data_IF_029223746296
#
_entry.id   IF_029223746296
#
_cell.length_a   1.000
_cell.length_b   1.000
_cell.length_c   1.000
_cell.angle_alpha   90.00
_cell.angle_beta   90.00
_cell.angle_gamma   90.00
#
_symmetry.space_group_name_H-M   'P 1'
#
loop_
_entity.id
_entity.type
_entity.pdbx_description
1 polymer ?
#
# COMPACT_ATOMS: atom_id res chain seq x y z
N UNK A 1 65.79 61.00 -18.74
CA UNK A 1 67.09 60.24 -19.09
C UNK A 1 66.36 58.89 -19.54
N UNK A 2 65.78 58.31 -20.60
CA UNK A 2 65.94 56.78 -21.21
C UNK A 2 64.89 56.43 -20.47
N UNK A 3 63.28 55.87 -20.82
CA UNK A 3 63.15 54.91 -22.35
C UNK A 3 63.34 53.47 -21.45
N UNK A 4 62.68 52.77 -21.57
CA UNK A 4 62.01 51.21 -21.82
C UNK A 4 60.58 51.03 -21.74
N UNK A 5 60.15 51.03 -23.03
CA UNK A 5 59.51 49.88 -23.43
C UNK A 5 58.28 48.93 -23.07
N UNK A 6 57.49 49.34 -23.86
CA UNK A 6 56.17 48.29 -23.88
C UNK A 6 56.86 46.61 -24.34
N UNK A 7 55.73 45.92 -23.55
CA UNK A 7 55.68 44.82 -24.22
C UNK A 7 54.02 43.96 -23.80
N UNK A 8 52.76 44.39 -24.34
CA UNK A 8 52.07 44.10 -24.23
C UNK A 8 51.58 42.82 -23.82
N UNK A 9 50.67 41.75 -22.87
CA UNK A 9 50.54 40.82 -22.81
C UNK A 9 48.97 40.46 -22.65
N UNK A 10 48.29 40.45 -24.39
CA UNK A 10 46.94 40.13 -24.28
C UNK A 10 46.75 38.57 -23.45
N UNK A 11 46.07 38.98 -22.29
CA UNK A 11 45.76 38.07 -21.73
C UNK A 11 43.93 37.33 -22.46
N UNK A 12 43.55 36.59 -23.32
CA UNK A 12 42.61 36.17 -23.43
C UNK A 12 42.29 36.09 -22.70
N UNK A 13 40.91 36.99 -21.80
CA UNK A 13 39.81 36.28 -21.43
C UNK A 13 39.42 35.17 -21.37
N UNK A 14 39.61 34.09 -21.83
CA UNK A 14 38.71 32.47 -21.54
C UNK A 14 37.32 33.25 -21.18
N UNK A 15 36.59 32.69 -22.49
CA UNK A 15 34.64 32.99 -22.27
C UNK A 15 34.94 31.60 -21.47
N UNK A 16 34.37 32.30 -19.71
CA UNK A 16 33.21 31.43 -19.23
C UNK A 16 31.90 31.34 -19.82
N UNK A 17 31.59 29.81 -20.38
CA UNK A 17 30.68 29.53 -21.18
C UNK A 17 29.84 29.02 -19.72
N UNK A 18 28.87 30.46 -19.23
CA UNK A 18 27.64 30.18 -18.61
C UNK A 18 26.95 29.10 -18.93
N UNK A 19 27.14 28.11 -18.12
CA UNK A 19 26.25 26.92 -18.65
C UNK A 19 25.07 27.19 -18.02
N UNK A 20 24.03 27.97 -18.87
CA UNK A 20 22.59 28.34 -18.75
C UNK A 20 21.97 26.64 -18.28
N UNK A 21 22.13 27.10 -17.02
CA UNK A 21 21.27 26.39 -16.00
C UNK A 21 19.69 26.38 -16.45
N UNK A 22 19.21 25.76 -17.36
CA UNK A 22 17.93 25.78 -17.96
C UNK A 22 17.53 24.83 -17.08
N UNK A 23 15.99 25.58 -16.26
CA UNK A 23 15.42 24.66 -15.46
C UNK A 23 15.11 23.50 -16.18
N UNK A 24 15.16 22.15 -16.31
CA UNK A 24 14.92 20.85 -16.71
C UNK A 24 13.59 21.00 -16.85
N UNK A 25 12.64 21.18 -18.24
CA UNK A 25 11.32 21.05 -18.37
C UNK A 25 10.88 19.48 -17.59
N UNK A 26 10.33 19.99 -16.18
CA UNK A 26 10.06 18.40 -15.86
C UNK A 26 9.09 18.01 -16.88
N UNK A 27 9.18 16.63 -17.15
CA UNK A 27 8.70 16.10 -18.58
C UNK A 27 7.64 15.88 -18.44
N UNK A 28 6.37 16.18 -18.97
CA UNK A 28 5.25 16.06 -18.41
C UNK A 28 4.90 14.25 -18.98
N UNK A 29 4.22 13.15 -17.80
CA UNK A 29 3.99 11.85 -17.76
C UNK A 29 2.64 11.81 -19.24
N UNK A 30 3.21 10.91 -19.91
CA UNK A 30 2.41 10.92 -21.44
C UNK A 30 1.24 9.94 -20.70
N UNK A 31 0.50 9.87 -21.32
CA UNK A 31 -1.07 9.06 -20.49
C UNK A 31 -0.71 7.43 -20.21
N UNK A 32 0.13 7.15 -21.48
CA UNK A 32 0.52 5.33 -21.41
C UNK A 32 1.31 5.00 -20.29
N UNK A 33 2.44 6.16 -19.96
CA UNK A 33 3.10 6.09 -18.46
C UNK A 33 2.04 6.09 -17.50
N UNK A 34 1.27 7.09 -17.40
CA UNK A 34 0.62 7.29 -16.15
C UNK A 34 -0.51 5.45 -16.38
N UNK A 35 -0.78 5.38 -16.96
CA UNK A 35 -1.72 4.09 -17.45
C UNK A 35 -0.73 2.95 -17.15
N UNK A 36 0.69 2.78 -17.70
CA UNK A 36 1.47 1.28 -17.00
C UNK A 36 1.72 1.67 -15.63
N UNK A 37 1.31 2.56 -15.02
CA UNK A 37 2.16 2.98 -13.45
C UNK A 37 0.56 2.03 -13.11
N UNK A 38 -0.45 2.76 -13.04
CA UNK A 38 -1.86 2.31 -12.56
C UNK A 38 -2.01 1.11 -12.25
N UNK A 39 -1.83 0.76 -13.64
CA UNK A 39 -2.29 -1.00 -13.96
C UNK A 39 -1.61 -1.62 -13.49
N UNK A 40 -0.13 -1.71 -12.79
CA UNK A 40 0.74 -2.70 -12.17
C UNK A 40 0.40 -2.28 -10.48
N UNK A 41 0.18 -1.06 -10.28
CA UNK A 41 -0.72 -0.56 -8.83
C UNK A 41 -1.76 -1.64 -8.57
N UNK A 42 -3.21 -1.62 -9.52
CA UNK A 42 -4.29 -1.77 -9.88
C UNK A 42 -4.27 -3.80 -9.40
N UNK A 43 -3.28 -4.09 -9.89
CA UNK A 43 -3.55 -5.50 -10.52
C UNK A 43 -2.82 -5.82 -8.83
N UNK A 44 -1.41 -5.17 -8.16
CA UNK A 44 -1.26 -5.54 -6.91
C UNK A 44 -1.89 -5.51 -5.95
N UNK A 45 -2.90 -4.47 -5.52
CA UNK A 45 -3.67 -4.24 -4.89
C UNK A 45 -5.00 -5.45 -4.82
N UNK A 46 -4.92 -5.63 -6.07
CA UNK A 46 -6.06 -6.84 -6.19
C UNK A 46 -5.84 -7.99 -5.98
N UNK A 47 -4.70 -8.34 -6.43
CA UNK A 47 -4.66 -9.89 -5.85
C UNK A 47 -4.48 -9.92 -4.13
N UNK A 48 -4.03 -8.66 -3.69
CA UNK A 48 -3.98 -9.21 -2.36
C UNK A 48 -5.04 -8.72 -1.66
N UNK A 49 -6.11 -7.93 -1.74
CA UNK A 49 -7.28 -7.96 -1.46
C UNK A 49 -7.99 -8.77 -1.44
N UNK A 50 -7.92 -9.25 -2.81
CA UNK A 50 -8.84 -10.64 -2.90
C UNK A 50 -8.45 -11.89 -2.06
N UNK A 51 -7.11 -12.31 -1.99
CA UNK A 51 -6.42 -12.96 -0.47
C UNK A 51 -7.67 -12.74 0.39
N UNK A 52 -7.55 -11.40 1.16
CA UNK A 52 -7.86 -11.11 2.42
C UNK A 52 -9.51 -11.41 2.23
N UNK A 53 -9.97 -10.80 1.24
CA UNK A 53 -11.84 -11.12 0.95
C UNK A 53 -11.85 -12.22 1.21
N UNK A 54 -11.24 -13.60 0.37
CA UNK A 54 -11.48 -15.15 0.31
C UNK A 54 -11.19 -15.61 1.37
N UNK A 55 -10.35 -15.15 2.13
CA UNK A 55 -9.29 -16.21 3.73
C UNK A 55 -10.04 -17.09 4.23
N UNK A 56 -11.58 -16.54 4.18
CA UNK A 56 -12.61 -18.00 4.57
C UNK A 56 -12.45 -19.33 3.38
N UNK A 57 -12.77 -19.04 2.37
CA UNK A 57 -13.27 -20.07 1.54
C UNK A 57 -11.88 -20.29 1.07
N UNK A 58 -10.56 -19.40 1.03
CA UNK A 58 -9.02 -20.28 0.68
C UNK A 58 -8.70 -20.95 1.83
N UNK A 59 -9.20 -20.86 2.94
CA UNK A 59 -8.66 -21.91 4.50
C UNK A 59 -9.33 -23.19 4.06
N UNK A 60 -10.71 -22.98 4.08
CA UNK A 60 -11.44 -24.50 3.52
C UNK A 60 -11.36 -25.10 2.61
N UNK A 61 -10.74 -24.07 1.68
CA UNK A 61 -10.26 -25.35 0.20
C UNK A 61 -8.24 -25.60 0.24
N UNK A 62 -7.47 -24.97 0.88
CA UNK A 62 -6.55 -25.04 0.77
C UNK A 62 -5.69 -25.67 2.05
N UNK A 63 -6.53 -25.67 3.57
CA UNK A 63 -5.87 -25.95 5.03
C UNK A 63 -6.59 -27.19 5.63
N UNK A 64 -5.72 -27.60 6.32
CA UNK A 64 -6.73 -28.55 7.23
C UNK A 64 -7.13 -28.34 8.39
N UNK A 65 -8.06 -29.02 9.04
CA UNK A 65 -8.52 -29.02 10.40
C UNK A 65 -10.24 -28.16 10.35
N UNK A 66 -10.66 -27.82 11.49
CA UNK A 66 -11.89 -26.99 11.54
C UNK A 66 -12.16 -25.92 11.04
N UNK A 67 -13.26 -24.81 10.66
CA UNK A 67 -13.30 -23.49 9.87
C UNK A 67 -12.52 -22.74 10.83
N UNK A 68 -12.17 -23.04 12.20
CA UNK A 68 -11.49 -22.04 12.77
C UNK A 68 -9.73 -21.94 12.56
N UNK A 69 -9.65 -23.50 12.10
CA UNK A 69 -7.66 -23.64 12.39
C UNK A 69 -7.57 -23.19 10.88
N UNK A 70 -8.60 -23.77 9.92
CA UNK A 70 -8.27 -23.39 8.19
C UNK A 70 -8.04 -22.31 8.12
N UNK A 71 -9.58 -21.13 8.83
CA UNK A 71 -9.28 -19.33 8.52
C UNK A 71 -7.76 -18.99 8.97
N UNK A 72 -7.23 -19.00 10.47
CA UNK A 72 -6.20 -18.93 11.11
C UNK A 72 -4.94 -19.57 9.85
N UNK A 73 -4.82 -21.18 9.60
CA UNK A 73 -3.74 -20.93 8.68
C UNK A 73 -4.06 -20.00 7.33
N UNK A 74 -4.85 -19.69 6.86
CA UNK A 74 -5.38 -19.17 5.56
C UNK A 74 -4.39 -17.09 6.12
N UNK A 75 -4.89 -17.33 7.21
CA UNK A 75 -4.41 -15.36 7.59
C UNK A 75 -3.15 -15.20 7.74
N UNK A 76 -2.58 -16.36 8.55
CA UNK A 76 -0.77 -17.00 8.61
C UNK A 76 -0.33 -16.57 7.49
N UNK A 77 -0.34 -17.78 6.42
CA UNK A 77 -0.20 -17.44 4.88
C UNK A 77 -0.57 -16.14 4.23
N UNK A 78 -1.68 -15.42 4.46
CA UNK A 78 -1.66 -14.07 3.88
C UNK A 78 -0.79 -13.17 4.66
N UNK A 79 0.08 -13.48 6.25
CA UNK A 79 0.94 -12.56 6.50
C UNK A 79 2.69 -13.21 5.73
N UNK A 80 2.44 -14.34 5.68
CA UNK A 80 3.96 -14.83 4.89
C UNK A 80 3.91 -14.16 3.77
N UNK A 81 3.11 -13.94 3.04
CA UNK A 81 3.54 -12.84 2.13
C UNK A 81 4.61 -11.60 2.26
N UNK A 82 4.05 -10.93 3.54
CA UNK A 82 5.05 -9.80 3.53
C UNK A 82 6.30 -9.94 4.33
N UNK A 83 6.73 -10.81 4.29
CA UNK A 83 7.48 -11.48 5.20
C UNK A 83 8.88 -11.88 4.29
N UNK A 84 8.06 -11.62 3.01
CA UNK A 84 9.33 -11.74 1.59
C UNK A 84 9.03 -10.45 0.84
N UNK A 85 8.61 -9.59 1.50
CA UNK A 85 9.06 -8.37 0.63
C UNK A 85 10.07 -7.66 0.82
N UNK A 86 10.83 -7.08 2.14
CA UNK A 86 12.63 -6.94 2.11
C UNK A 86 13.28 -7.48 1.63
N UNK A 87 13.07 -8.68 1.49
CA UNK A 87 14.19 -9.55 0.28
C UNK A 87 13.75 -9.39 -0.84
N UNK A 88 12.57 -8.85 -1.47
CA UNK A 88 12.17 -8.67 -3.09
C UNK A 88 12.40 -7.06 -3.39
N UNK A 89 12.73 -6.33 -2.15
CA UNK A 89 12.84 -5.08 -2.08
C UNK A 89 13.99 -4.70 -2.54
N UNK A 90 15.27 -5.62 -2.23
CA UNK A 90 16.68 -5.79 -1.91
C UNK A 90 17.11 -5.96 -3.06
N UNK A 91 16.96 -7.09 -3.54
CA UNK A 91 17.03 -7.98 -4.57
C UNK A 91 16.60 -7.43 -6.04
N UNK A 92 15.45 -6.88 -6.14
CA UNK A 92 14.92 -6.33 -7.37
C UNK A 92 15.20 -4.74 -7.39
N UNK A 93 15.83 -4.41 -6.03
CA UNK A 93 16.13 -2.93 -6.38
C UNK A 93 17.30 -2.54 -6.41
N UNK A 94 18.24 -3.77 -5.90
CA UNK A 94 19.48 -3.67 -6.72
C UNK A 94 19.64 -4.08 -8.39
N UNK A 95 18.71 -4.58 -8.96
CA UNK A 95 18.70 -5.08 -10.52
C UNK A 95 18.19 -4.06 -10.99
N UNK A 96 16.86 -3.07 -10.47
CA UNK A 96 16.53 -1.76 -10.84
C UNK A 96 18.07 -0.83 -10.96
N UNK A 97 18.59 -0.82 -10.03
CA UNK A 97 19.84 -0.44 -10.01
C UNK A 97 20.93 -0.27 -10.65
N UNK A 98 21.14 -1.60 -11.32
CA UNK A 98 22.12 -1.97 -12.16
C UNK A 98 22.05 -2.35 -13.48
N UNK A 99 20.79 -2.94 -13.99
CA UNK A 99 20.46 -2.92 -14.81
C UNK A 99 19.18 -2.68 -15.90
N UNK A 100 18.83 -1.25 -14.67
CA UNK A 100 17.86 -0.40 -15.56
C UNK A 100 15.92 -0.62 -14.80
N UNK A 101 15.47 0.35 -14.55
CA UNK A 101 13.89 -0.11 -14.39
C UNK A 101 13.11 -0.51 -14.59
N UNK A 102 13.24 -0.71 -15.63
CA UNK A 102 12.43 -1.50 -16.98
C UNK A 102 12.22 -3.46 -16.86
N UNK A 103 13.81 -3.66 -16.76
CA UNK A 103 13.96 -5.07 -16.25
C UNK A 103 13.50 -5.65 -15.15
N UNK A 104 13.56 -4.78 -14.04
CA UNK A 104 13.28 -4.98 -12.68
C UNK A 104 11.66 -4.86 -12.90
N UNK A 105 11.15 -3.84 -13.44
CA UNK A 105 9.63 -4.12 -13.42
C UNK A 105 9.13 -5.24 -14.09
N UNK A 106 9.21 -5.91 -15.10
CA UNK A 106 8.96 -6.58 -16.14
C UNK A 106 8.85 -8.02 -15.29
N UNK A 107 10.59 -8.20 -14.14
CA UNK A 107 10.18 -9.44 -13.45
C UNK A 107 9.51 -9.59 -12.04
N UNK A 108 9.46 -8.40 -11.68
CA UNK A 108 8.37 -8.33 -10.82
C UNK A 108 6.62 -8.66 -11.09
N UNK A 109 6.74 -8.15 -12.30
CA UNK A 109 5.09 -8.49 -12.46
C UNK A 109 5.10 -9.73 -12.97
N UNK A 110 5.92 -10.37 -14.05
CA UNK A 110 6.02 -11.95 -13.91
C UNK A 110 5.84 -12.49 -12.61
N UNK A 111 6.86 -12.38 -11.58
CA UNK A 111 6.67 -13.35 -10.92
C UNK A 111 5.33 -13.08 -10.22
N UNK A 112 4.48 -11.81 -10.44
CA UNK A 112 3.25 -11.76 -9.72
C UNK A 112 2.27 -12.56 -10.33
N UNK A 113 2.16 -12.16 -11.42
CA UNK A 113 1.66 -12.94 -12.54
C UNK A 113 1.40 -14.70 -12.22
N UNK A 114 2.75 -15.27 -11.73
CA UNK A 114 2.89 -16.79 -12.06
C UNK A 114 2.71 -16.94 -10.53
N UNK A 115 2.55 -16.12 -9.36
CA UNK A 115 2.01 -16.37 -7.79
C UNK A 115 0.32 -16.02 -8.13
N UNK A 116 0.27 -15.52 -8.40
CA UNK A 116 -1.61 -15.03 -8.35
C UNK A 116 -2.08 -16.76 -9.16
N UNK A 117 -1.75 -17.00 -10.41
CA UNK A 117 -2.67 -17.94 -11.46
C UNK A 117 -1.49 -19.30 -10.68
N UNK A 118 -0.35 -19.65 -10.31
CA UNK A 118 0.29 -20.73 -9.48
C UNK A 118 -1.03 -21.01 -8.22
N UNK A 119 -1.43 -20.24 -7.29
CA UNK A 119 -2.24 -20.03 -6.62
C UNK A 119 -3.75 -20.49 -7.08
N UNK A 120 -4.12 -19.63 -7.67
CA UNK A 120 -5.72 -20.42 -8.84
C UNK A 120 -5.74 -21.09 -8.90
N UNK A 121 -4.45 -21.97 -9.37
CA UNK A 121 -4.66 -23.08 -9.87
C UNK A 121 -3.71 -24.40 -8.81
N UNK A 122 -3.84 -24.02 -7.65
CA UNK A 122 -3.40 -24.93 -6.23
C UNK A 122 -4.50 -26.22 -6.35
N UNK A 123 -4.46 -27.13 -6.60
CA UNK A 123 -5.69 -28.15 -6.46
C UNK A 123 -5.97 -28.10 -4.44
N UNK A 124 -6.64 -28.59 -4.38
CA UNK A 124 -7.36 -28.50 -2.88
C UNK A 124 -6.81 -29.64 -2.10
N UNK A 125 -6.98 -29.34 -0.62
CA UNK A 125 -6.00 -30.03 0.73
C UNK A 125 -7.09 -31.86 0.33
N UNK A 126 -8.23 -31.91 0.08
CA UNK A 126 -8.69 -32.76 -0.26
C UNK A 126 -7.98 -33.50 -1.37
N UNK A 127 -7.64 -33.02 -2.62
CA UNK A 127 -6.87 -34.01 -3.23
C UNK A 127 -5.34 -34.44 -2.96
N UNK A 128 -4.65 -33.30 -2.43
CA UNK A 128 -3.12 -33.51 -2.59
C UNK A 128 -2.72 -32.87 -1.01
N UNK A 129 -3.25 -32.92 0.02
CA UNK A 129 -3.53 -32.74 1.21
C UNK A 129 -2.44 -31.94 1.15
N UNK A 130 -1.33 -31.95 2.13
CA UNK A 130 -0.50 -31.00 2.96
C UNK A 130 -0.10 -30.22 2.11
N UNK A 131 0.38 -30.79 0.93
CA UNK A 131 1.33 -30.58 -0.99
C UNK A 131 0.38 -29.20 -0.67
N UNK A 132 -1.52 -28.58 -1.30
CA UNK A 132 -1.86 -27.78 -1.13
C UNK A 132 -1.11 -26.54 -0.22
N UNK A 133 -1.16 -26.38 0.78
CA UNK A 133 -1.03 -25.51 1.67
C UNK A 133 0.52 -25.08 1.23
N UNK A 134 1.23 -26.15 1.47
CA UNK A 134 2.83 -25.92 0.98
C UNK A 134 3.24 -24.93 0.05
N UNK A 135 2.70 -25.40 -1.27
CA UNK A 135 2.12 -24.28 -2.58
C UNK A 135 1.46 -23.49 -2.37
N UNK A 136 0.86 -23.15 -1.34
CA UNK A 136 -0.16 -21.63 -1.28
C UNK A 136 0.49 -21.01 -0.65
N UNK A 137 1.49 -21.44 0.52
CA UNK A 137 2.73 -20.70 1.37
C UNK A 137 4.04 -20.38 0.33
N UNK A 138 4.15 -21.27 -0.67
CA UNK A 138 5.22 -20.74 -1.74
C UNK A 138 4.23 -19.51 -2.94
N UNK A 139 3.85 -19.81 -3.29
CA UNK A 139 3.00 -18.69 -4.37
C UNK A 139 2.86 -17.22 -3.38
N UNK A 140 2.35 -17.26 -2.27
CA UNK A 140 2.38 -16.13 -1.18
C UNK A 140 3.30 -15.43 -1.27
N UNK A 141 5.04 -16.38 -0.56
CA UNK A 141 5.95 -15.85 -1.13
C UNK A 141 6.59 -15.22 -2.09
N UNK A 142 6.58 -15.93 -3.19
CA UNK A 142 6.54 -14.94 -4.44
C UNK A 142 5.86 -13.87 -4.82
N UNK A 143 4.62 -13.51 -4.59
CA UNK A 143 3.69 -12.84 -4.40
C UNK A 143 4.60 -11.14 -3.56
N UNK A 144 4.68 -11.62 -2.44
CA UNK A 144 5.20 -10.83 -1.49
C UNK A 144 6.46 -10.83 -2.36
N UNK A 145 7.57 -11.52 -2.33
CA UNK A 145 8.92 -11.12 -3.02
C UNK A 145 8.71 -9.87 -4.22
N UNK A 146 7.89 -10.15 -5.42
CA UNK A 146 7.67 -9.25 -6.55
C UNK A 146 7.00 -8.16 -5.93
N UNK A 147 6.63 -7.79 -4.98
CA UNK A 147 5.76 -6.69 -4.46
C UNK A 147 7.04 -5.74 -3.77
N UNK A 148 8.38 -6.38 -3.10
CA UNK A 148 8.99 -5.27 -2.20
C UNK A 148 10.17 -4.81 -3.65
N UNK A 149 10.12 -4.90 -4.55
CA UNK A 149 10.42 -3.91 -5.34
C UNK A 149 9.96 -2.97 -5.90
N UNK A 150 8.21 -2.61 -5.81
CA UNK A 150 7.71 -2.06 -6.58
C UNK A 150 6.96 -0.22 -5.86
N UNK A 151 6.84 -0.22 -4.32
CA UNK A 151 6.28 1.08 -3.46
C UNK A 151 7.23 1.89 -4.01
N UNK A 152 8.38 2.07 -3.09
CA UNK A 152 9.20 2.86 -2.93
C UNK A 152 9.59 4.23 -4.51
N UNK A 153 10.16 3.65 -5.46
CA UNK A 153 9.88 4.33 -6.75
C UNK A 153 8.98 5.33 -7.24
N UNK A 154 7.65 3.96 -7.12
CA UNK A 154 6.20 4.27 -7.38
C UNK A 154 5.80 6.16 -6.81
N UNK A 155 6.06 6.45 -5.72
CA UNK A 155 5.53 7.38 -4.51
C UNK A 155 6.44 8.34 -5.35
N UNK A 156 7.81 8.33 -4.87
CA UNK A 156 8.88 9.19 -5.31
C UNK A 156 8.49 9.72 -6.55
N UNK A 157 8.76 9.27 -7.83
CA UNK A 157 8.37 9.47 -9.10
C UNK A 157 6.95 10.47 -9.07
N UNK A 158 6.00 10.01 -8.38
CA UNK A 158 4.61 10.88 -8.41
C UNK A 158 4.64 11.81 -8.03
N UNK A 159 5.38 12.15 -6.78
CA UNK A 159 6.07 13.68 -6.30
C UNK A 159 6.75 14.69 -6.90
N UNK A 160 7.72 13.71 -7.60
CA UNK A 160 8.90 14.79 -8.53
C UNK A 160 8.13 14.95 -9.60
N UNK A 161 7.22 14.30 -10.09
CA UNK A 161 6.59 14.61 -11.43
C UNK A 161 5.53 15.58 -11.10
N UNK A 162 4.95 15.81 -9.71
CA UNK A 162 3.71 17.03 -9.28
C UNK A 162 4.26 18.13 -9.87
N UNK A 163 2.98 19.52 -9.99
CA UNK A 163 3.70 20.42 -10.08
C UNK A 163 3.49 21.20 -8.54
N UNK A 164 4.44 22.25 -8.72
CA UNK A 164 4.00 23.01 -7.19
C UNK A 164 2.97 23.03 -6.25
N UNK A 165 3.20 22.90 -4.74
CA UNK A 165 2.07 22.94 -4.27
C UNK A 165 0.50 21.86 -4.78
N UNK A 166 0.96 20.75 -5.79
CA UNK A 166 0.34 19.61 -5.72
C UNK A 166 0.09 18.49 -5.60
N UNK A 167 1.25 18.40 -4.80
CA UNK A 167 1.99 16.96 -4.10
C UNK A 167 1.29 15.97 -3.58
N UNK A 168 0.39 16.38 -3.07
CA UNK A 168 -0.68 15.90 -2.42
C UNK A 168 -2.18 15.18 -3.21
N UNK A 169 -2.31 15.92 -4.37
CA UNK A 169 -3.62 15.72 -5.08
C UNK A 169 -2.62 14.26 -6.05
N UNK A 170 -1.42 14.70 -5.88
CA UNK A 170 -1.12 13.37 -7.72
C UNK A 170 -0.75 11.97 -6.28
N UNK A 171 -0.23 12.39 -5.35
CA UNK A 171 0.09 10.86 -4.15
C UNK A 171 -1.52 10.31 -3.87
N UNK A 172 -2.65 11.10 -4.01
CA UNK A 172 -3.66 10.95 -3.44
C UNK A 172 -4.75 10.28 -4.63
N UNK A 173 -3.95 10.28 -5.86
CA UNK A 173 -4.24 9.75 -7.04
C UNK A 173 -3.91 8.14 -6.90
N UNK A 174 -2.64 7.83 -6.97
CA UNK A 174 -1.78 6.73 -6.71
C UNK A 174 -2.63 5.64 -5.53
N UNK A 175 -2.95 6.67 -4.35
CA UNK A 175 -3.78 5.56 -3.31
C UNK A 175 -5.45 5.22 -3.94
N UNK A 176 -6.23 6.21 -4.78
CA UNK A 176 -7.14 5.59 -5.22
C UNK A 176 -6.88 5.01 -6.00
N UNK A 177 -6.10 4.75 -7.23
CA UNK A 177 -5.73 3.26 -7.79
C UNK A 177 -5.75 2.34 -7.32
N UNK A 178 -5.26 2.07 -6.08
CA UNK A 178 -4.89 0.65 -4.95
C UNK A 178 -6.66 0.59 -4.89
N UNK A 179 -7.35 1.58 -4.12
CA UNK A 179 -8.65 1.89 -3.81
C UNK A 179 -9.83 1.43 -4.77
N UNK A 180 -9.30 1.63 -5.78
CA UNK A 180 -10.30 1.49 -6.71
C UNK A 180 -9.65 -0.48 -7.00
N UNK A 181 -8.80 -0.72 -6.78
CA UNK A 181 -8.67 -2.09 -6.55
C UNK A 181 -9.19 -3.05 -6.44
N UNK A 182 -9.49 -2.20 -4.75
CA UNK A 182 -10.35 -2.98 -3.48
C UNK A 182 -11.84 -3.30 -4.11
N UNK A 183 -12.63 -2.18 -4.63
CA UNK A 183 -13.81 -2.02 -5.27
C UNK A 183 -14.22 -3.07 -6.15
N UNK A 184 -13.34 -3.53 -7.08
CA UNK A 184 -13.70 -3.97 -8.03
C UNK A 184 -13.60 -5.48 -7.45
N UNK A 185 -12.36 -5.60 -6.58
CA UNK A 185 -12.42 -7.03 -5.87
C UNK A 185 -14.09 -7.26 -5.01
N UNK A 186 -14.39 -5.87 -4.43
CA UNK A 186 -15.78 -6.13 -3.74
C UNK A 186 -16.71 -6.18 -4.82
N UNK A 187 -17.16 -6.01 -5.97
CA UNK A 187 -17.79 -6.18 -7.31
C UNK A 187 -17.99 -7.28 -7.35
N UNK A 188 -16.47 -7.75 -7.77
CA UNK A 188 -16.31 -9.35 -8.27
C UNK A 188 -16.82 -10.50 -7.25
N UNK A 189 -16.22 -10.06 -5.60
CA UNK A 189 -16.79 -10.88 -4.98
C UNK A 189 -18.09 -11.00 -4.39
N UNK A 190 -19.01 -9.97 -4.43
CA UNK A 190 -20.45 -9.65 -4.65
C UNK A 190 -20.77 -10.87 -5.61
N UNK A 191 -20.76 -10.15 -7.05
CA UNK A 191 -21.32 -11.49 -7.95
C UNK A 191 -21.17 -12.76 -8.16
N UNK A 192 -19.79 -13.14 -7.38
CA UNK A 192 -19.58 -14.73 -7.31
C UNK A 192 -20.09 -14.97 -5.95
N UNK A 193 -20.35 -14.51 -4.99
CA UNK A 193 -21.61 -14.80 -3.67
C UNK A 193 -22.93 -14.94 -4.10
N UNK A 194 -23.39 -13.98 -5.53
CA UNK A 194 -24.92 -13.89 -5.52
C UNK A 194 -24.92 -14.91 -6.48
N UNK A 195 -24.31 -15.67 -7.76
CA UNK A 195 -24.01 -16.33 -8.67
C UNK A 195 -24.05 -17.72 -8.54
N UNK A 196 -22.86 -18.13 -7.62
CA UNK A 196 -22.25 -19.28 -7.38
C UNK A 196 -23.21 -19.61 -5.53
N UNK A 197 -23.66 -20.88 -5.32
CA UNK A 197 -23.46 -21.98 -4.79
C UNK A 197 -22.51 -21.70 -3.38
N UNK A 198 -22.75 -21.90 -2.16
CA UNK A 198 -21.61 -21.65 -1.21
C UNK A 198 -20.63 -22.87 -1.15
N UNK A 199 -20.95 -24.17 -1.71
CA UNK A 199 -20.01 -25.54 -2.13
C UNK A 199 -19.52 -24.79 -3.25
N UNK A 200 -19.64 -24.32 -4.57
CA UNK A 200 -19.30 -23.34 -5.53
C UNK A 200 -18.54 -22.22 -4.99
N UNK A 201 -18.45 -21.79 -4.55
CA UNK A 201 -18.10 -20.76 -4.03
C UNK A 201 -16.67 -21.00 -2.81
N UNK A 202 -16.54 -21.61 -2.64
CA UNK A 202 -15.85 -22.48 -1.59
C UNK A 202 -14.89 -23.02 -2.12
N UNK A 203 -15.51 -23.83 -3.34
CA UNK A 203 -14.49 -24.51 -4.06
C UNK A 203 -13.47 -23.77 -5.29
N UNK A 204 -14.46 -22.87 -6.17
CA UNK A 204 -14.34 -22.31 -7.17
C UNK A 204 -14.12 -20.51 -7.41
N UNK A 205 -15.34 -19.85 -6.19
CA UNK A 205 -15.27 -18.58 -6.25
C UNK A 205 -14.18 -17.87 -6.39
N UNK A 206 -12.88 -17.69 -4.82
CA UNK A 206 -12.02 -17.32 -4.88
C UNK A 206 -10.51 -17.51 -6.19
N UNK A 207 -11.03 -18.77 -6.67
CA UNK A 207 -10.14 -18.97 -7.99
C UNK A 207 -10.41 -18.33 -9.15
N UNK A 208 -11.92 -18.12 -9.38
CA UNK A 208 -12.38 -17.25 -10.77
C UNK A 208 -12.08 -15.96 -10.59
N UNK A 209 -12.15 -15.25 -8.95
CA UNK A 209 -11.36 -14.11 -9.06
C UNK A 209 -9.96 -13.79 -9.30
N UNK A 210 -9.05 -14.78 -8.05
CA UNK A 210 -7.80 -14.61 -8.82
C UNK A 210 -7.21 -14.82 -10.39
N UNK A 211 -8.23 -15.40 -10.51
CA UNK A 211 -7.69 -15.65 -12.73
C UNK A 211 -8.32 -14.48 -13.36
N UNK A 212 -9.61 -13.63 -12.89
CA UNK A 212 -9.76 -12.20 -13.37
C UNK A 212 -8.91 -11.23 -13.04
N UNK A 213 -7.88 -11.57 -11.55
CA UNK A 213 -6.79 -10.40 -11.87
C UNK A 213 -5.59 -10.82 -12.25
N UNK A 214 -5.24 -12.19 -12.93
CA UNK A 214 -4.34 -12.90 -14.17
C UNK A 214 -4.48 -12.44 -14.96
N UNK A 215 -5.99 -12.05 -15.76
CA UNK A 215 -6.24 -11.76 -17.04
C UNK A 215 -5.63 -10.49 -17.34
N UNK A 216 -4.80 -9.74 -16.08
CA UNK A 216 -4.58 -8.36 -16.46
C UNK A 216 -3.06 -8.29 -16.58
N UNK A 217 -2.58 -9.83 -16.70
CA UNK A 217 -1.02 -9.65 -16.22
C UNK A 217 -0.47 -9.75 -17.65
N UNK A 218 -0.86 -10.23 -18.50
CA UNK A 218 -0.46 -10.31 -20.34
C UNK A 218 -0.54 -8.84 -20.76
N UNK A 219 -1.63 -7.90 -20.20
CA UNK A 219 -1.21 -6.69 -20.69
C UNK A 219 -0.47 -5.57 -20.36
N UNK A 220 -0.50 -5.77 -18.88
CA UNK A 220 0.38 -5.52 -18.15
C UNK A 220 2.40 -5.26 -18.45
N UNK A 221 2.17 -6.80 -19.11
CA UNK A 221 4.04 -6.97 -19.58
C UNK A 221 4.07 -6.20 -20.40
N UNK A 222 2.75 -6.45 -21.53
CA UNK A 222 2.71 -5.92 -23.01
C UNK A 222 2.97 -4.33 -22.97
N UNK A 223 2.44 -3.45 -21.63
CA UNK A 223 2.60 -2.05 -21.78
C UNK A 223 3.74 -1.72 -20.88
N UNK A 224 4.50 -2.60 -19.92
CA UNK A 224 6.07 -2.30 -19.60
C UNK A 224 7.19 -2.48 -20.05
N UNK A 225 6.50 -3.51 -21.34
CA UNK A 225 7.51 -3.45 -22.42
C UNK A 225 7.75 -2.21 -23.59
N UNK A 226 6.91 -0.87 -23.19
CA UNK A 226 6.99 -0.09 -23.89
C UNK A 226 7.31 0.94 -23.29
N UNK A 227 7.51 0.81 -22.36
CA UNK A 227 8.32 1.92 -21.47
C UNK A 227 9.87 2.48 -21.80
N UNK A 228 9.59 3.28 -21.75
CA UNK A 228 11.41 4.01 -22.02
C UNK A 228 12.12 3.80 -20.84
N UNK A 229 13.37 3.00 -20.76
CA UNK A 229 14.11 3.43 -19.77
C UNK A 229 14.76 4.48 -18.61
N UNK A 230 14.18 4.99 -17.79
CA UNK A 230 14.12 6.13 -17.30
C UNK A 230 15.55 6.10 -16.20
N UNK A 231 16.43 5.10 -16.28
CA UNK A 231 17.40 5.60 -14.85
C UNK A 231 18.29 6.95 -15.91
N UNK A 232 18.65 8.40 -14.76
CA UNK A 232 19.06 9.10 -14.76
C UNK A 232 21.25 8.47 -13.99
N UNK A 233 21.49 9.01 -15.06
CA UNK A 233 23.34 8.27 -15.05
C UNK A 233 24.07 9.03 -13.78
N UNK A 234 23.43 9.96 -13.11
CA UNK A 234 23.90 10.76 -12.25
C UNK A 234 22.93 11.06 -10.71
N UNK A 235 22.41 9.77 -10.50
CA UNK A 235 22.05 10.14 -8.75
C UNK A 235 23.06 9.24 -8.08
N UNK A 236 24.38 9.11 -7.60
CA UNK A 236 25.38 8.88 -7.00
C UNK A 236 26.17 9.72 -6.13
N UNK A 237 25.83 10.29 -5.09
CA UNK A 237 26.78 10.73 -4.37
C UNK A 237 26.54 10.16 -2.66
N UNK A 238 27.69 10.00 -2.28
CA UNK A 238 27.33 9.80 -0.40
C UNK A 238 26.89 10.40 -0.01
N UNK A 239 26.08 9.50 1.02
CA UNK A 239 25.41 10.90 2.07
C UNK A 239 26.21 11.16 2.72
N UNK A 240 25.89 12.62 3.03
CA UNK A 240 27.13 13.27 3.93
C UNK A 240 26.98 12.79 5.51
N UNK A 241 27.95 12.70 6.67
CA UNK A 241 27.78 12.29 7.72
C UNK A 241 26.62 13.12 8.73
N UNK A 242 25.66 12.67 8.42
CA UNK A 242 24.77 13.83 9.72
C UNK A 242 24.25 12.56 10.64
N UNK A 243 24.00 13.52 11.85
CA UNK A 243 23.85 13.05 13.32
C UNK A 243 23.02 12.20 12.75
N UNK A 244 22.71 10.60 13.07
CA UNK A 244 22.21 9.65 12.70
C UNK A 244 20.72 9.54 14.00
N UNK A 245 20.94 10.45 14.97
CA UNK A 245 19.84 10.69 16.07
C UNK A 245 18.68 11.48 15.61
N UNK A 246 18.55 12.48 14.92
CA UNK A 246 17.72 13.17 14.17
C UNK A 246 16.50 12.20 13.59
N UNK A 247 17.82 11.59 12.14
CA UNK A 247 17.10 10.39 11.47
C UNK A 247 16.16 9.46 11.94
N UNK A 248 16.61 8.67 13.33
CA UNK A 248 16.21 7.59 13.87
C UNK A 248 14.57 8.15 14.61
N UNK A 249 14.68 9.44 15.00
CA UNK A 249 13.49 10.17 15.98
C UNK A 249 12.37 9.97 14.77
N UNK A 250 12.70 10.45 13.57
CA UNK A 250 12.01 10.33 12.37
C UNK A 250 11.32 9.40 11.78
N UNK A 251 12.48 8.09 11.81
CA UNK A 251 11.65 7.22 11.65
C UNK A 251 11.09 6.23 12.32
N UNK A 252 11.15 6.45 13.78
CA UNK A 252 10.79 6.10 14.59
C UNK A 252 9.09 6.32 15.11
N UNK A 253 8.92 7.68 14.51
CA UNK A 253 8.13 8.39 14.39
C UNK A 253 7.02 8.02 13.20
N UNK A 254 7.56 7.78 12.04
CA UNK A 254 7.37 7.37 10.96
C UNK A 254 6.51 5.75 11.11
N UNK A 255 7.48 5.23 11.87
CA UNK A 255 6.97 3.48 11.96
C UNK A 255 5.54 3.88 12.99
N UNK A 256 5.48 4.37 13.96
CA UNK A 256 4.08 4.38 14.89
C UNK A 256 3.15 5.29 13.60
N UNK A 257 3.09 6.34 12.58
CA UNK A 257 2.36 6.76 11.47
C UNK A 257 1.99 5.36 10.71
N UNK A 258 3.40 4.88 10.49
CA UNK A 258 2.79 4.24 9.16
C UNK A 258 1.99 2.56 9.28
N UNK A 259 2.55 2.01 10.95
CA UNK A 259 2.24 1.09 11.51
C UNK A 259 0.34 1.44 11.71
N UNK A 260 -0.20 2.02 12.23
CA UNK A 260 -1.19 2.83 12.26
C UNK A 260 -2.15 2.64 11.59
N UNK A 261 -1.60 3.53 10.33
CA UNK A 261 -2.50 3.63 9.10
C UNK A 261 -2.32 1.82 8.24
N UNK A 262 -1.50 1.08 8.56
CA UNK A 262 -1.26 -0.53 7.95
C UNK A 262 -2.63 -0.81 9.20
N UNK A 263 -2.12 -1.31 10.31
CA UNK A 263 -3.35 -1.89 10.73
C UNK A 263 -4.44 -1.13 11.05
N UNK A 264 -4.56 -0.34 10.74
CA UNK A 264 -6.99 0.47 10.36
C UNK A 264 -6.90 -0.25 9.29
N UNK A 265 -6.02 0.06 8.09
CA UNK A 265 -6.38 -0.52 6.29
C UNK A 265 -6.30 -2.09 6.76
N UNK A 266 -5.88 -2.90 7.02
CA UNK A 266 -5.66 -4.21 7.27
C UNK A 266 -7.52 -4.66 8.38
N UNK A 267 -7.42 -4.10 9.24
CA UNK A 267 -8.96 -4.21 9.75
C UNK A 267 -9.97 -3.79 8.89
N UNK A 268 -10.29 -3.05 8.25
CA UNK A 268 -10.93 -2.68 7.34
C UNK A 268 -11.01 -3.81 6.26
N UNK A 269 -9.90 -4.53 5.64
CA UNK A 269 -9.84 -5.35 5.02
C UNK A 269 -10.80 -6.59 5.40
N UNK A 270 -10.28 -7.14 6.92
CA UNK A 270 -10.65 -7.62 7.69
C UNK A 270 -12.12 -8.11 7.88
N UNK A 271 -12.95 -6.48 7.81
CA UNK A 271 -14.16 -6.64 8.57
C UNK A 271 -15.34 -7.58 6.97
N UNK A 272 -14.71 -8.24 6.09
CA UNK A 272 -15.59 -9.10 5.07
C UNK A 272 -15.14 -10.37 5.52
N UNK A 273 -14.41 -10.92 6.39
CA UNK A 273 -13.79 -11.73 7.14
C UNK A 273 -14.48 -12.25 8.26
N UNK A 274 -14.64 -11.33 8.82
CA UNK A 274 -15.00 -10.56 10.24
C UNK A 274 -16.39 -11.04 10.52
N UNK A 275 -17.25 -10.08 9.41
CA UNK A 275 -18.69 -10.45 9.51
C UNK A 275 -18.84 -11.68 9.09
N UNK A 276 -18.27 -12.65 8.14
CA UNK A 276 -18.78 -14.36 7.83
C UNK A 276 -18.14 -14.83 9.38
N UNK A 277 -17.43 -14.86 9.49
CA UNK A 277 -16.17 -15.58 10.79
C UNK A 277 -16.92 -15.63 12.02
N UNK A 278 -16.78 -14.28 12.58
CA UNK A 278 -17.57 -13.87 14.03
C UNK A 278 -18.67 -13.33 13.97
N UNK A 279 -19.53 -12.71 13.02
CA UNK A 279 -20.25 -12.17 12.93
C UNK A 279 -21.86 -13.33 12.49
N UNK A 280 -21.02 -14.34 12.32
CA UNK A 280 -21.73 -15.06 11.26
C UNK A 280 -23.31 -14.88 10.30
N UNK A 281 -22.69 -13.60 9.53
CA UNK A 281 -23.60 -12.68 8.20
C UNK A 281 -23.61 -13.31 6.96
N UNK A 282 -24.70 -13.13 6.45
CA UNK A 282 -24.42 -13.81 5.05
C UNK A 282 -23.39 -13.46 4.10
N UNK A 283 -22.73 -14.32 3.48
CA UNK A 283 -21.64 -14.38 2.42
C UNK A 283 -21.98 -12.76 1.81
N UNK A 284 -23.05 -12.63 0.92
CA UNK A 284 -23.15 -11.22 0.30
C UNK A 284 -23.34 -10.18 0.78
N UNK A 285 -23.38 -10.33 2.21
CA UNK A 285 -23.40 -8.98 2.94
C UNK A 285 -22.22 -8.16 3.41
N UNK A 286 -21.11 -9.45 3.54
CA UNK A 286 -19.46 -9.49 3.82
C UNK A 286 -19.18 -8.99 2.81
N UNK A 287 -19.35 -9.36 1.29
CA UNK A 287 -18.75 -8.43 0.18
C UNK A 287 -19.55 -7.17 0.07
N UNK A 288 -20.81 -6.91 0.38
CA UNK A 288 -21.21 -5.93 0.16
C UNK A 288 -20.93 -4.79 0.83
N UNK A 289 -20.07 -4.76 2.05
CA UNK A 289 -19.41 -4.30 2.85
C UNK A 289 -17.67 -3.89 2.34
N UNK A 290 -17.49 -5.03 1.75
CA UNK A 290 -16.22 -4.68 0.52
C UNK A 290 -16.13 -3.65 -0.27
N UNK A 291 -17.54 -3.61 -1.16
CA UNK A 291 -17.62 -2.55 -1.85
C UNK A 291 -17.82 -1.20 -1.53
N UNK A 292 -18.58 -1.22 -0.14
CA UNK A 292 -18.87 0.15 -0.05
C UNK A 292 -17.28 1.01 0.70
N UNK A 293 -16.46 -0.35 1.12
CA UNK A 293 -14.76 0.19 1.60
C UNK A 293 -14.57 0.61 0.18
N UNK A 294 -14.45 0.00 -0.62
CA UNK A 294 -13.63 0.38 -1.59
C UNK A 294 -14.20 1.62 -2.55
N UNK A 295 -15.18 1.97 -2.56
CA UNK A 295 -15.89 3.23 -3.20
C UNK A 295 -16.06 4.34 -2.29
N UNK A 296 -16.09 4.15 -0.97
CA UNK A 296 -15.81 5.08 0.05
C UNK A 296 -14.37 5.76 0.22
N UNK A 297 -13.15 4.78 0.02
CA UNK A 297 -11.40 4.56 0.26
C UNK A 297 -11.70 5.57 -1.19
N UNK A 298 -11.96 5.33 -2.73
CA UNK A 298 -11.88 5.65 -3.64
C UNK A 298 -12.04 7.05 -3.56
N UNK A 299 -13.17 7.48 -3.38
CA UNK A 299 -13.40 8.79 -3.21
C UNK A 299 -12.66 9.46 -2.32
N UNK A 300 -12.85 9.20 -0.99
CA UNK A 300 -12.03 10.31 0.19
C UNK A 300 -10.46 10.29 0.06
N UNK A 301 -10.03 9.54 -0.89
CA UNK A 301 -9.12 9.85 -1.50
C UNK A 301 -8.34 10.94 -1.94
N UNK A 302 -9.27 11.06 -3.15
CA UNK A 302 -8.99 12.18 -3.84
C UNK A 302 -9.90 13.57 -3.35
N UNK A 303 -10.24 13.65 -2.39
CA UNK A 303 -10.78 14.61 -1.31
C UNK A 303 -9.72 14.90 -0.46
N UNK A 304 -9.19 13.76 0.06
CA UNK A 304 -8.07 14.29 1.09
C UNK A 304 -6.77 14.93 0.30
N UNK A 305 -6.28 14.21 -0.94
CA UNK A 305 -4.92 14.95 -1.23
C UNK A 305 -5.42 16.58 -1.61
N UNK A 306 -6.71 17.11 -2.05
CA UNK A 306 -7.01 18.75 -2.05
C UNK A 306 -6.85 19.50 -0.66
N UNK A 307 -7.65 18.84 0.30
CA UNK A 307 -7.58 18.80 1.65
C UNK A 307 -6.26 19.23 2.50
N UNK A 308 -5.17 18.45 1.54
CA UNK A 308 -3.70 18.71 2.46
C UNK A 308 -3.41 19.31 1.87
N UNK A 309 -3.10 19.51 0.63
CA UNK A 309 -2.65 20.72 -0.23
C UNK A 309 -2.95 21.97 0.19
N UNK A 310 -3.89 22.53 0.71
CA UNK A 310 -4.64 23.29 1.18
C UNK A 310 -4.67 23.50 2.72
N UNK A 311 -4.89 22.60 3.66
CA UNK A 311 -5.05 22.56 5.04
C UNK A 311 -3.20 22.28 5.56
N UNK A 312 -2.78 21.51 5.10
CA UNK A 312 -2.08 20.97 5.45
C UNK A 312 -1.73 19.64 6.15
N UNK A 313 -1.43 18.43 5.99
CA UNK A 313 -0.63 17.08 6.30
C UNK A 313 -1.45 16.52 7.85
N UNK A 314 -1.11 17.36 8.73
CA UNK A 314 -0.83 17.87 10.23
C UNK A 314 -2.46 17.79 10.66
N UNK A 315 -2.92 18.94 9.87
CA UNK A 315 -4.48 19.37 10.61
C UNK A 315 -5.32 18.54 9.85
N UNK A 316 -5.13 17.85 8.61
CA UNK A 316 -6.26 16.81 8.12
C UNK A 316 -5.96 15.74 8.52
N UNK A 317 -5.23 15.31 9.18
CA UNK A 317 -5.03 13.85 9.70
C UNK A 317 -5.70 14.01 11.20
N UNK A 318 -5.54 15.21 11.94
CA UNK A 318 -5.16 14.98 13.52
C UNK A 318 -7.06 14.84 13.84
N UNK A 319 -7.98 15.39 13.33
CA UNK A 319 -9.85 14.97 13.47
C UNK A 319 -9.93 13.90 13.30
N UNK A 320 -9.63 13.69 12.36
CA UNK A 320 -10.25 11.95 11.93
C UNK A 320 -9.71 10.52 12.63
N UNK A 321 -8.44 10.85 13.25
CA UNK A 321 -8.03 10.09 13.66
C UNK A 321 -7.91 9.97 15.56
N UNK A 322 -8.14 11.37 15.50
CA UNK A 322 -8.92 11.73 16.85
C UNK A 322 -10.91 11.33 17.31
N UNK A 323 -11.19 11.24 16.09
CA UNK A 323 -12.32 10.68 15.86
C UNK A 323 -12.71 9.36 15.37
N UNK A 324 -11.73 8.63 15.01
CA UNK A 324 -11.42 7.30 14.75
C UNK A 324 -11.30 6.39 15.95
N UNK A 325 -10.59 7.12 17.12
CA UNK A 325 -9.85 6.46 17.96
C UNK A 325 -11.80 6.59 19.05
N UNK A 326 -11.97 7.48 18.79
CA UNK A 326 -13.08 7.58 19.99
C UNK A 326 -14.34 6.53 19.37
N UNK A 327 -14.35 6.36 18.05
CA UNK A 327 -15.56 6.01 17.11
C UNK A 327 -15.09 4.38 17.17
N UNK A 328 -13.68 3.61 16.81
CA UNK A 328 -13.89 2.30 16.72
C UNK A 328 -14.13 1.46 17.17
N UNK A 329 -14.41 1.41 18.70
CA UNK A 329 -14.83 0.16 19.94
C UNK A 329 -16.27 0.33 19.60
N UNK A 330 -16.91 1.88 20.08
CA UNK A 330 -18.29 1.99 19.79
C UNK A 330 -18.94 1.40 18.56
N UNK A 331 -18.17 1.59 17.55
CA UNK A 331 -18.72 0.69 16.06
C UNK A 331 -18.49 -0.60 16.13
N UNK A 332 -17.85 -1.29 16.77
CA UNK A 332 -17.87 -2.68 17.02
C UNK A 332 -18.78 -3.15 17.60
N UNK A 333 -19.27 -2.70 18.66
CA UNK A 333 -20.21 -2.73 19.80
C UNK A 333 -21.15 -2.86 18.90
N UNK A 334 -21.68 -2.34 18.53
CA UNK A 334 -22.92 -1.97 17.05
C UNK A 334 -22.97 -2.60 16.43
N UNK A 335 -22.09 -3.30 15.71
CA UNK A 335 -21.84 -4.39 15.10
C UNK A 335 -21.94 -5.92 15.35
N UNK A 336 -21.72 -6.28 16.61
CA UNK A 336 -21.66 -7.24 17.55
C UNK A 336 -23.11 -7.20 18.21
N UNK A 337 -23.77 -6.34 18.23
CA UNK A 337 -24.86 -6.53 18.70
C UNK A 337 -26.24 -6.20 17.83
N UNK A 338 -25.80 -5.52 16.70
CA UNK A 338 -26.97 -5.59 15.77
C UNK A 338 -27.17 -6.61 14.53
N UNK A 339 -25.98 -7.15 14.19
CA UNK A 339 -25.40 -7.59 13.23
C UNK A 339 -26.29 -8.37 12.16
N UNK A 340 -26.38 -6.98 11.43
CA UNK A 340 -27.62 -6.30 10.19
C UNK A 340 -26.55 -6.09 9.04
N UNK A 341 -26.96 -6.12 8.17
CA UNK A 341 -25.98 -5.47 6.81
C UNK A 341 -26.24 -3.80 6.87
N UNK A 342 -27.07 -3.15 7.30
CA UNK A 342 -27.48 -1.46 7.38
C UNK A 342 -26.01 -1.68 8.86
N UNK A 343 -26.06 -2.32 9.55
CA UNK A 343 -24.88 -1.60 10.39
C UNK A 343 -23.20 -1.81 9.60
N UNK A 344 -23.46 -2.97 9.31
CA UNK A 344 -22.10 -3.45 8.92
C UNK A 344 -21.71 -2.46 7.93
N UNK A 345 -22.50 -1.90 6.70
CA UNK A 345 -22.60 -1.20 5.52
C UNK A 345 -22.05 -0.02 6.23
N UNK A 346 -22.91 0.91 7.50
CA UNK A 346 -22.56 2.09 8.27
C UNK A 346 -21.35 1.90 9.09
N UNK A 347 -20.91 0.99 9.59
CA UNK A 347 -19.72 0.80 10.12
C UNK A 347 -18.31 0.82 9.15
N UNK A 348 -18.47 0.40 7.74
CA UNK A 348 -17.49 0.15 7.15
C UNK A 348 -17.36 1.47 6.78
N UNK A 349 -18.57 2.41 6.30
CA UNK A 349 -18.01 3.66 5.71
C UNK A 349 -17.49 4.62 6.75
N UNK A 350 -17.98 4.77 7.91
CA UNK A 350 -17.49 5.52 8.77
C UNK A 350 -16.47 5.51 9.25
N UNK A 351 -15.83 4.31 9.70
CA UNK A 351 -14.70 3.52 9.83
C UNK A 351 -13.61 3.66 8.62
N UNK A 352 -13.80 3.77 7.49
CA UNK A 352 -13.55 3.86 5.98
C UNK A 352 -13.34 5.36 5.77
N UNK A 353 -13.91 5.95 6.01
CA UNK A 353 -13.47 8.13 6.31
C UNK A 353 -13.00 7.99 6.91
N UNK A 354 -12.79 8.14 8.18
CA UNK A 354 -12.26 8.51 9.21
C UNK A 354 -10.58 8.09 8.85
N UNK A 355 -10.30 6.67 8.51
CA UNK A 355 -9.29 6.38 8.56
C UNK A 355 -8.76 6.71 6.99
N UNK A 356 -9.28 6.98 6.17
CA UNK A 356 -8.31 7.39 4.76
C UNK A 356 -8.25 9.26 4.45
N UNK A 357 -9.30 9.44 5.34
CA UNK A 357 -8.52 10.97 5.41
C UNK A 357 -7.39 11.38 6.81
N UNK A 358 -7.05 9.87 7.82
CA UNK A 358 -6.39 10.36 8.76
C UNK A 358 -5.25 9.90 8.07
N UNK A 359 -5.11 8.47 7.13
CA UNK A 359 -3.96 7.81 6.65
C UNK A 359 -3.28 8.69 5.12
N UNK A 360 -3.79 9.20 4.41
CA UNK A 360 -3.18 9.66 3.10
C UNK A 360 -2.45 11.14 3.90
N UNK A 361 -2.89 11.71 4.38
CA UNK A 361 -2.68 12.87 5.06
C UNK A 361 -1.36 12.72 5.83
N UNK A 362 -1.43 11.58 6.90
CA UNK A 362 -0.25 10.36 7.94
C UNK A 362 0.77 10.99 6.82
N UNK A 363 0.63 9.46 5.56
CA UNK A 363 1.95 9.44 4.83
C UNK A 363 2.51 10.97 4.24
N UNK A 364 2.03 11.85 3.75
CA UNK A 364 2.15 12.81 3.44
C UNK A 364 2.95 13.43 4.35
N UNK A 365 2.48 13.72 5.65
CA UNK A 365 3.43 14.64 6.40
C UNK A 365 4.81 13.43 7.11
N UNK A 366 4.41 12.38 7.03
CA UNK A 366 6.21 11.48 6.96
C UNK A 366 7.23 11.73 5.75
N UNK A 367 6.56 11.85 4.54
CA UNK A 367 7.66 12.00 3.74
C UNK A 367 8.20 12.82 3.86
N UNK A 368 7.64 14.39 4.05
CA UNK A 368 7.85 15.62 4.53
C UNK A 368 8.67 16.27 5.50
N UNK A 369 8.64 15.23 6.03
CA UNK A 369 9.72 15.33 7.55
C UNK A 369 10.70 14.85 7.10
N UNK A 370 10.99 13.74 6.02
CA UNK A 370 12.55 13.10 5.47
C UNK A 370 13.12 14.19 5.00
N UNK A 371 14.08 14.24 5.62
CA UNK A 371 15.27 15.49 4.35
C UNK A 371 15.06 14.72 2.62
N UNK A 372 15.60 15.55 1.84
CA UNK A 372 15.22 15.10 0.50
C UNK A 372 16.31 14.57 0.32
N UNK A 373 17.69 14.15 0.66
CA UNK A 373 18.68 13.48 0.19
C UNK A 373 18.54 12.07 0.55
N UNK A 374 18.00 12.09 1.24
CA UNK A 374 17.48 10.32 2.21
C UNK A 374 16.21 10.12 1.97
N UNK A 375 15.14 10.96 1.41
CA UNK A 375 13.70 10.95 1.85
C UNK A 375 13.45 9.36 1.03
N UNK A 376 13.83 8.86 -0.31
CA UNK A 376 13.47 7.94 -1.01
C UNK A 376 13.89 6.42 -0.23
N UNK A 377 14.96 6.16 0.12
CA UNK A 377 15.67 4.96 0.75
C UNK A 377 14.84 5.19 2.13
N UNK A 378 15.10 5.80 2.89
CA UNK A 378 14.31 6.13 4.48
C UNK A 378 13.14 5.68 4.41
N UNK A 379 12.07 6.28 3.70
CA UNK A 379 10.50 6.06 2.81
C UNK A 379 10.20 4.52 2.86
N UNK A 380 11.11 4.33 1.75
CA UNK A 380 11.25 2.66 1.43
C UNK A 380 11.83 2.06 2.88
N UNK A 381 12.70 1.90 3.40
CA UNK A 381 13.12 1.11 4.47
C UNK A 381 11.83 0.86 5.43
N UNK A 382 11.17 2.16 6.22
CA UNK A 382 10.55 2.71 7.17
C UNK A 382 9.00 1.94 6.07
N UNK A 383 8.48 1.94 5.58
CA UNK A 383 7.59 1.61 4.98
C UNK A 383 7.13 0.28 4.54
N UNK A 384 8.74 -0.20 4.30
CA UNK A 384 8.32 -1.87 4.33
C UNK A 384 8.88 -2.68 5.17
N UNK A 385 9.22 -2.30 6.18
CA UNK A 385 9.28 -2.69 7.55
C UNK A 385 7.88 -2.92 8.64
N UNK A 386 7.36 -1.39 7.88
CA UNK A 386 6.23 -0.90 8.42
C UNK A 386 5.02 -2.30 7.98
N UNK A 387 4.54 -2.18 6.83
CA UNK A 387 4.13 -2.84 6.29
C UNK A 387 4.26 -4.61 6.37
N UNK A 388 5.53 -4.97 6.38
CA UNK A 388 5.97 -6.05 6.92
C UNK A 388 5.59 -6.82 8.15
N UNK A 389 5.77 -5.81 9.56
CA UNK A 389 5.45 -6.09 10.63
C UNK A 389 3.80 -6.43 10.53
N UNK A 390 3.22 -5.01 10.57
CA UNK A 390 1.67 -4.50 10.88
C UNK A 390 1.13 -5.39 9.83
N UNK A 391 1.14 -5.31 8.74
CA UNK A 391 0.19 -5.35 7.53
C UNK A 391 0.15 -7.21 7.77
N UNK A 392 1.48 -8.00 7.37
CA UNK A 392 1.34 -9.13 7.80
C UNK A 392 0.58 -9.79 8.90
N UNK A 393 0.53 -9.21 9.81
CA UNK A 393 0.48 -9.94 11.55
C UNK A 393 -1.19 -9.56 11.75
N UNK A 394 -1.94 -8.23 11.38
CA UNK A 394 -3.10 -7.32 11.23
C UNK A 394 -4.01 -8.46 11.48
N UNK A 395 -4.75 -9.07 10.86
CA UNK A 395 -6.07 -10.25 10.55
C UNK A 395 -5.65 -11.58 11.59
N UNK A 396 -4.56 -11.81 11.07
CA UNK A 396 -4.00 -13.03 12.29
C UNK A 396 -4.24 -12.41 13.43
N UNK A 397 -3.95 -11.47 14.05
CA UNK A 397 -3.50 -10.83 15.27
C UNK A 397 -4.95 -10.79 16.08
N UNK A 398 -6.40 -9.97 14.86
CA UNK A 398 -7.25 -9.79 15.22
C UNK A 398 -7.94 -11.16 15.49
N UNK A 399 -7.71 -12.11 14.62
CA UNK A 399 -8.34 -13.70 14.79
C UNK A 399 -8.50 -14.20 16.01
N UNK A 400 -7.11 -14.21 16.93
CA UNK A 400 -6.21 -14.81 18.10
C UNK A 400 -7.00 -13.48 18.63
N UNK A 401 -7.06 -12.51 18.98
CA UNK A 401 -7.88 -11.77 19.82
C UNK A 401 -9.29 -11.88 20.11
N UNK A 402 -9.99 -12.05 18.89
CA UNK A 402 -10.85 -12.25 18.92
C UNK A 402 -11.26 -13.92 19.82
N UNK A 403 -10.51 -14.70 19.69
CA UNK A 403 -10.49 -16.45 20.00
C UNK A 403 -10.14 -16.28 21.74
N UNK A 404 -9.29 -15.39 22.11
CA UNK A 404 -8.18 -15.46 23.37
C UNK A 404 -9.43 -14.85 24.42
N UNK A 405 -10.00 -13.41 23.83
CA UNK A 405 -10.76 -12.64 24.69
C UNK A 405 -12.47 -12.97 24.51
N UNK A 406 -12.87 -14.07 23.25
CA UNK A 406 -14.12 -14.12 23.52
C UNK A 406 -14.78 -13.09 23.30
N UNK A 407 -14.41 -12.29 22.47
CA UNK A 407 -15.16 -10.74 22.38
C UNK A 407 -15.31 -10.53 20.70
N UNK A 408 -16.25 -10.09 20.33
CA UNK A 408 -16.10 -10.02 18.89
C UNK A 408 -15.47 -8.22 18.54
N UNK A 409 -15.90 -7.17 19.68
CA UNK A 409 -15.15 -6.01 19.41
C UNK A 409 -14.37 -5.97 20.09
N UNK A 410 -13.09 -6.98 20.13
CA UNK A 410 -11.50 -6.94 20.15
C UNK A 410 -10.97 -6.62 18.75
N UNK A 411 -11.05 -6.24 17.62
CA UNK A 411 -10.58 -5.55 16.69
C UNK A 411 -10.65 -4.37 16.86
N UNK A 412 -11.71 -3.56 17.17
CA UNK A 412 -12.04 -2.49 17.54
C UNK A 412 -10.69 -1.88 18.79
N UNK A 413 -10.44 -2.41 19.67
CA UNK A 413 -10.13 -2.40 20.57
C UNK A 413 -8.65 -2.13 20.14
N UNK A 414 -7.60 -2.70 19.17
CA UNK A 414 -6.45 -3.08 18.21
C UNK A 414 -6.35 -1.48 17.51
N UNK A 415 -7.38 -1.46 16.73
CA UNK A 415 -7.62 -0.63 16.02
C UNK A 415 -7.32 1.07 16.38
N UNK A 416 -7.95 0.87 17.91
CA UNK A 416 -8.01 2.34 18.20
C UNK A 416 -6.67 2.35 19.26
N UNK A 417 -6.21 1.41 19.36
CA UNK A 417 -4.56 1.54 20.51
C UNK A 417 -3.55 1.59 18.96
N UNK A 418 -3.50 0.98 17.99
CA UNK A 418 -3.07 1.44 17.10
C UNK A 418 -3.09 3.06 16.20
N UNK A 419 -4.22 3.37 16.42
CA UNK A 419 -4.55 4.95 15.99
C UNK A 419 -3.99 5.70 17.03
N UNK A 420 -3.83 5.56 18.28
CA UNK A 420 -3.34 6.21 19.22
C UNK A 420 -2.14 6.69 18.95
N UNK A 421 -1.21 5.15 19.36
CA UNK A 421 -0.30 5.44 18.79
C UNK A 421 0.53 6.20 17.40
N UNK A 422 -0.30 6.20 16.38
CA UNK A 422 0.29 6.94 15.10
C UNK A 422 -0.08 8.33 15.43
N UNK A 423 -0.94 8.55 16.53
CA UNK A 423 -1.29 10.28 16.52
C UNK A 423 0.19 10.73 17.20
N UNK A 424 0.49 10.01 18.41
CA UNK A 424 1.50 10.16 19.17
C UNK A 424 2.82 10.66 17.98
N UNK A 425 2.95 9.50 17.04
CA UNK A 425 3.88 9.47 16.40
C UNK A 425 4.14 11.07 15.58
N UNK A 426 2.84 11.31 14.99
CA UNK A 426 2.37 12.74 14.01
C UNK A 426 2.55 13.59 14.50
N UNK A 427 2.22 13.85 16.37
CA UNK A 427 2.79 14.95 16.97
C UNK A 427 4.42 14.96 17.09
N UNK A 428 5.64 13.92 17.11
CA UNK A 428 6.75 14.28 17.46
C UNK A 428 7.15 14.76 16.00
N UNK A 429 6.41 14.74 14.78
CA UNK A 429 6.52 14.97 13.88
C UNK A 429 6.41 17.17 13.63
N UNK A 430 7.56 17.58 13.07
CA UNK A 430 7.14 18.98 13.48
C UNK A 430 6.94 19.22 11.79
N UNK A 431 5.71 19.65 11.52
CA UNK A 431 5.52 20.16 9.95
C UNK A 431 6.24 21.32 9.66
N UNK A 432 7.15 21.16 8.21
CA UNK A 432 8.21 22.25 7.53
C UNK A 432 7.04 23.39 7.36
N UNK A 433 7.72 24.22 7.95
CA UNK A 433 7.27 25.89 7.49
C UNK A 433 6.83 25.60 6.47
N UNK A 434 5.71 26.52 6.29
CA UNK A 434 4.90 27.05 4.63
C UNK A 434 6.16 27.82 4.16
N UNK A 435 7.14 27.58 3.33
CA UNK A 435 7.52 28.80 2.78
C UNK A 435 5.92 29.69 2.04
N UNK A 436 6.09 31.05 2.62
CA UNK A 436 4.59 31.47 2.35
C UNK A 436 4.01 32.01 0.66
N UNK A 437 3.70 31.51 0.68
CA UNK A 437 3.16 31.65 -1.47
C UNK A 437 3.19 33.27 -1.18
N UNK A 438 4.30 33.96 -1.95
CA UNK A 438 4.53 35.28 -2.23
C UNK A 438 4.86 35.05 -4.06
#
# INVERSE_FOLDING_TARGET
MRQFVTLGNQMRIGSTSRVTDRPRERARLSRSQIAAVASGNALEFYDFVTYSFFAVQIGRSLFPGDASQSLILSLATFGVGFVSRPLGGLIIGRMADRRGRKPAMILSFALMGTGITGLALTPSYHVIGVAASVIAVMFRLIQGFALGGEVGPNAAFLLEAAPPGRGGFYLSIHLATADLAVLVAGIVGLALSTLLSAPMLDAWGWRIAFLIGASIVPFGLALRRTLEETLPAEAKGPAPPGSLRPLLMIAGAGMLILGAGTISNYTLDYLTTYAQDSLHMAVRSAFGATLVLGLVSTVCDVATGRLVDTYGPKRVLMLPWLALILLAVPTFYVLDAARSTSALFGATALLTLLHIFGSSAAILLFIQALPTRVRAGSLSLVYALAIAIFGGSTQLTEKLLIRWTGSAVAPGWYMMAAVAAGLIGAMMIREPERLSRS
#
